data_IF_625831760811
#
_entry.id   IF_625831760811
#
_cell.length_a   1.000
_cell.length_b   1.000
_cell.length_c   1.000
_cell.angle_alpha   90.00
_cell.angle_beta   90.00
_cell.angle_gamma   90.00
#
_symmetry.space_group_name_H-M   'P 1'
#
loop_
_entity.id
_entity.type
_entity.pdbx_description
1 polymer ?
#
# COMPACT_ATOMS: atom_id res chain seq x y z
N UNK A 1 -69.72 -20.51 30.56
CA UNK A 1 -70.96 -20.22 29.86
C UNK A 1 -70.57 -21.07 28.70
N UNK A 2 -71.52 -21.60 27.83
CA UNK A 2 -71.48 -22.25 26.44
C UNK A 2 -70.44 -21.58 25.64
N UNK A 3 -69.82 -22.55 24.57
CA UNK A 3 -70.25 -23.84 24.25
C UNK A 3 -69.54 -23.70 22.53
N UNK A 4 -68.83 -24.99 22.48
CA UNK A 4 -69.01 -26.01 21.50
C UNK A 4 -68.56 -25.64 19.49
N UNK A 5 -67.45 -26.56 19.15
CA UNK A 5 -67.22 -27.98 18.82
C UNK A 5 -66.40 -27.16 17.46
N UNK A 6 -65.88 -28.47 16.87
CA UNK A 6 -66.56 -30.01 16.87
C UNK A 6 -65.19 -30.33 15.69
N UNK A 7 -64.16 -31.62 16.01
CA UNK A 7 -64.19 -32.93 15.22
C UNK A 7 -63.03 -32.56 14.16
N UNK A 8 -62.40 -34.00 14.59
CA UNK A 8 -62.15 -35.37 13.94
C UNK A 8 -61.33 -35.44 12.60
N UNK A 9 -60.95 -36.29 12.56
CA UNK A 9 -60.77 -38.27 12.19
C UNK A 9 -58.89 -38.47 11.99
N UNK A 10 -58.54 -39.30 13.11
CA UNK A 10 -57.81 -40.80 12.33
C UNK A 10 -56.45 -40.51 11.71
N UNK A 11 -55.23 -40.66 12.51
CA UNK A 11 -54.45 -42.31 12.49
C UNK A 11 -54.80 -42.83 11.39
N UNK A 12 -53.63 -43.77 10.87
CA UNK A 12 -52.62 -45.23 10.76
C UNK A 12 -51.24 -44.86 10.61
N UNK A 13 -50.16 -45.37 10.82
CA UNK A 13 -49.44 -45.65 11.03
C UNK A 13 -48.62 -46.46 9.77
N UNK A 14 -47.73 -46.04 9.18
CA UNK A 14 -47.10 -47.37 8.32
C UNK A 14 -46.00 -47.10 7.36
N UNK A 15 -44.47 -47.19 7.60
CA UNK A 15 -43.28 -47.90 7.44
C UNK A 15 -43.11 -47.89 5.68
N UNK A 16 -41.87 -47.42 5.05
CA UNK A 16 -41.19 -47.80 4.06
C UNK A 16 -40.40 -47.21 3.37
N UNK A 17 -39.15 -47.10 3.34
CA UNK A 17 -37.80 -46.96 2.39
C UNK A 17 -38.37 -46.85 1.30
N UNK A 18 -38.10 -45.77 0.26
CA UNK A 18 -37.80 -45.51 -1.20
C UNK A 18 -36.69 -44.43 -1.22
N UNK A 19 -35.66 -44.86 -2.27
CA UNK A 19 -34.64 -44.28 -2.77
C UNK A 19 -34.83 -43.07 -3.77
N UNK A 20 -34.55 -41.65 -3.33
CA UNK A 20 -34.30 -40.90 -4.40
C UNK A 20 -32.94 -40.35 -4.36
N UNK A 21 -31.65 -40.40 -4.82
CA UNK A 21 -30.73 -40.18 -5.87
C UNK A 21 -30.91 -39.68 -6.80
N UNK A 22 -30.62 -38.57 -6.85
CA UNK A 22 -30.20 -37.66 -7.93
C UNK A 22 -30.06 -36.14 -7.89
N UNK A 23 -28.72 -35.47 -8.11
CA UNK A 23 -28.18 -34.14 -8.14
C UNK A 23 -28.18 -33.03 -7.51
N UNK A 24 -27.54 -32.49 -6.96
CA UNK A 24 -26.44 -31.72 -7.70
C UNK A 24 -26.97 -30.40 -8.41
N UNK A 25 -26.81 -29.16 -7.65
CA UNK A 25 -25.47 -28.65 -7.26
C UNK A 25 -25.73 -27.31 -6.94
N UNK A 26 -25.80 -27.10 -5.10
CA UNK A 26 -25.61 -25.87 -4.32
C UNK A 26 -24.61 -26.22 -4.22
N UNK A 27 -23.75 -24.76 -5.16
CA UNK A 27 -22.71 -24.31 -5.02
C UNK A 27 -22.01 -24.10 -3.70
N UNK A 28 -20.80 -24.79 -3.28
CA UNK A 28 -20.29 -24.37 -1.99
C UNK A 28 -19.72 -23.41 -2.33
N UNK A 29 -19.96 -21.83 -1.67
CA UNK A 29 -19.03 -20.65 -1.60
C UNK A 29 -17.73 -21.95 -0.99
N UNK A 30 -16.56 -21.42 -1.76
CA UNK A 30 -15.55 -22.25 -0.95
C UNK A 30 -14.75 -21.11 -0.11
N UNK A 31 -15.21 -22.01 1.27
CA UNK A 31 -14.22 -21.10 1.89
C UNK A 31 -12.92 -20.79 1.64
N UNK A 32 -12.32 -19.64 1.90
CA UNK A 32 -10.92 -19.17 1.76
C UNK A 32 -10.03 -20.11 2.28
N UNK A 33 -9.49 -20.58 1.50
CA UNK A 33 -8.25 -21.46 1.67
C UNK A 33 -7.03 -20.72 2.36
N UNK A 34 -6.91 -20.16 3.56
CA UNK A 34 -5.38 -19.53 4.06
C UNK A 34 -5.62 -19.51 5.03
N UNK A 35 -4.21 -20.11 5.81
CA UNK A 35 -3.83 -20.52 7.51
C UNK A 35 -3.12 -19.19 7.89
N UNK A 36 -3.03 -18.72 6.57
CA UNK A 36 -1.61 -17.08 7.16
C UNK A 36 -2.47 -15.87 7.78
N UNK A 37 -2.11 -15.60 8.86
CA UNK A 37 -2.53 -14.54 9.38
C UNK A 37 -1.23 -13.66 9.79
N UNK A 38 -1.79 -12.38 10.04
CA UNK A 38 -0.99 -11.33 10.02
C UNK A 38 -1.17 -10.74 11.73
N UNK A 39 -0.04 -10.42 12.54
CA UNK A 39 -0.22 -9.50 13.72
C UNK A 39 0.52 -8.43 13.77
N UNK A 40 -0.63 -7.32 13.68
CA UNK A 40 -0.70 -5.70 12.80
C UNK A 40 -0.41 -5.41 14.74
N UNK A 41 0.38 -4.15 14.41
CA UNK A 41 0.30 -3.22 15.90
C UNK A 41 -0.08 -1.94 15.35
N UNK A 42 -0.74 -1.56 15.70
CA UNK A 42 -1.92 -0.32 15.72
C UNK A 42 -1.46 0.77 16.41
N UNK A 43 -0.34 1.76 15.22
CA UNK A 43 -0.02 2.82 15.61
C UNK A 43 -0.02 3.77 17.23
N UNK A 44 -1.69 4.25 17.30
CA UNK A 44 -2.11 5.13 17.37
C UNK A 44 -2.56 4.66 18.66
N UNK A 45 -2.90 3.44 19.34
CA UNK A 45 -3.07 2.41 20.81
C UNK A 45 -1.93 1.72 21.27
N UNK A 46 -0.77 1.31 20.38
CA UNK A 46 -0.07 0.57 20.76
C UNK A 46 -0.43 -0.96 20.64
N UNK A 47 -1.91 -1.56 20.37
CA UNK A 47 -2.52 -2.48 20.50
C UNK A 47 -2.09 -3.48 19.62
N UNK A 48 -1.90 -4.75 19.80
CA UNK A 48 -1.58 -5.66 18.49
C UNK A 48 -3.18 -6.74 18.24
N UNK A 49 -3.21 -6.30 16.80
CA UNK A 49 -4.66 -7.78 16.60
C UNK A 49 -4.03 -8.73 15.23
N UNK A 50 -4.82 -9.33 15.33
CA UNK A 50 -4.17 -10.45 14.46
C UNK A 50 -5.71 -10.48 13.39
N UNK A 51 -5.11 -10.79 12.24
CA UNK A 51 -6.28 -10.89 11.31
C UNK A 51 -5.91 -11.86 10.18
N UNK A 52 -6.70 -12.22 9.05
CA UNK A 52 -6.39 -13.45 8.15
C UNK A 52 -5.54 -12.35 7.14
N UNK A 53 -4.17 -12.68 6.26
CA UNK A 53 -3.65 -12.17 5.51
C UNK A 53 -4.09 -11.40 4.47
N UNK A 54 -5.55 -11.72 3.87
CA UNK A 54 -6.46 -11.21 3.15
C UNK A 54 -6.60 -10.00 3.40
N UNK A 55 -7.85 -10.42 4.32
CA UNK A 55 -8.03 -8.86 5.22
C UNK A 55 -7.20 -8.11 5.21
N UNK A 56 -6.02 -7.88 5.82
CA UNK A 56 -4.94 -6.93 5.90
C UNK A 56 -4.65 -6.20 4.71
N UNK A 57 -4.34 -7.26 3.73
CA UNK A 57 -4.66 -6.64 2.11
C UNK A 57 -5.21 -5.72 1.78
N UNK A 58 -6.66 -6.05 1.87
CA UNK A 58 -7.98 -5.43 1.46
C UNK A 58 -7.98 -3.91 2.47
N UNK A 59 -7.69 -4.20 3.71
CA UNK A 59 -7.34 -2.60 4.41
C UNK A 59 -6.17 -2.05 4.42
N UNK A 60 -4.86 -1.97 3.87
CA UNK A 60 -4.04 -1.67 3.01
C UNK A 60 -4.50 -1.20 1.60
N UNK A 61 -5.06 -1.56 1.01
CA UNK A 61 -5.53 -1.30 -0.40
C UNK A 61 -6.29 0.06 -0.43
N UNK A 62 -7.43 -0.19 0.96
CA UNK A 62 -8.57 0.95 0.97
C UNK A 62 -7.71 2.08 1.38
N UNK A 63 -6.66 2.17 2.70
CA UNK A 63 -5.75 3.16 3.27
C UNK A 63 -5.01 3.94 1.79
N UNK A 64 -4.68 2.89 0.78
CA UNK A 64 -3.94 3.73 0.21
C UNK A 64 -3.68 4.12 -1.53
N UNK A 65 -5.38 3.25 -1.75
CA UNK A 65 -5.99 3.56 -3.34
C UNK A 65 -6.85 4.49 -3.49
N UNK A 66 -7.37 5.82 -3.75
CA UNK A 66 -8.32 6.40 -4.09
C UNK A 66 -9.44 5.09 -5.01
N UNK A 67 -10.32 5.17 -4.75
CA UNK A 67 -11.76 4.07 -5.52
C UNK A 67 -11.76 4.21 -6.96
N UNK A 68 -10.99 5.30 -7.51
CA UNK A 68 -11.52 5.81 -9.00
C UNK A 68 -9.93 4.91 -9.77
N UNK A 69 -9.29 4.28 -9.02
CA UNK A 69 -7.98 3.69 -9.81
C UNK A 69 -7.98 2.75 -10.18
N UNK A 70 -7.34 2.31 -11.59
CA UNK A 70 -7.41 1.37 -12.15
C UNK A 70 -7.70 -0.28 -11.43
N UNK A 71 -8.56 -1.30 -11.24
CA UNK A 71 -8.65 -2.85 -11.31
C UNK A 71 -7.17 -2.97 -11.20
N UNK A 72 -6.06 -3.12 -12.18
CA UNK A 72 -4.84 -3.29 -12.17
C UNK A 72 -3.57 -3.23 -11.70
N UNK A 73 -3.76 -1.58 -11.06
CA UNK A 73 -3.36 -0.65 -9.79
C UNK A 73 -3.70 -1.09 -8.23
N UNK A 74 -4.86 -1.77 -8.49
CA UNK A 74 -5.04 -2.37 -6.70
C UNK A 74 -4.59 -3.85 -6.98
N UNK A 75 -4.24 -4.44 -8.17
CA UNK A 75 -4.13 -5.86 -7.92
C UNK A 75 -2.29 -6.13 -8.15
N UNK A 76 -1.90 -4.77 -8.77
CA UNK A 76 0.11 -4.83 -8.43
C UNK A 76 0.00 -4.39 -6.91
N UNK A 77 -0.49 -3.74 -6.24
CA UNK A 77 -0.37 -3.11 -5.22
C UNK A 77 -1.30 -4.42 -3.88
N UNK A 78 -2.03 -5.41 -4.49
CA UNK A 78 -2.41 -6.22 -3.49
C UNK A 78 -1.08 -7.06 -3.50
N UNK A 79 -0.23 -7.32 -4.59
CA UNK A 79 0.74 -7.74 -4.59
C UNK A 79 1.86 -7.94 -3.66
N UNK A 80 1.92 -6.79 -4.02
CA UNK A 80 3.15 -5.75 -3.07
C UNK A 80 3.26 -6.04 -1.72
N UNK A 81 1.56 -5.60 -1.27
CA UNK A 81 1.34 -5.14 0.35
C UNK A 81 1.77 -6.70 0.83
N UNK A 82 1.07 -7.89 0.24
CA UNK A 82 1.07 -9.45 0.30
C UNK A 82 2.77 -9.57 0.63
N UNK A 83 3.69 -9.49 -0.22
CA UNK A 83 4.73 -9.98 -0.22
C UNK A 83 5.58 -9.00 1.00
N UNK A 84 5.27 -7.88 1.09
CA UNK A 84 6.01 -7.57 2.26
C UNK A 84 5.40 -7.50 3.60
N UNK A 85 4.42 -8.49 3.45
CA UNK A 85 3.61 -9.10 5.08
C UNK A 85 4.54 -10.35 4.93
N UNK A 86 4.20 -11.16 3.85
CA UNK A 86 4.99 -12.64 4.01
C UNK A 86 6.64 -12.80 3.87
N UNK A 87 7.44 -11.35 4.03
CA UNK A 87 8.84 -11.24 3.73
C UNK A 87 8.89 -10.84 5.36
N UNK A 88 8.16 -10.02 6.26
CA UNK A 88 7.97 -9.77 7.81
C UNK A 88 7.77 -10.62 8.24
N UNK A 89 7.20 -11.78 8.16
CA UNK A 89 6.63 -13.01 8.98
C UNK A 89 5.53 -12.74 9.28
N UNK A 90 4.53 -11.95 8.80
CA UNK A 90 3.35 -11.41 9.07
C UNK A 90 3.33 -10.69 10.20
N UNK A 91 4.50 -9.71 10.56
CA UNK A 91 4.66 -8.94 11.92
C UNK A 91 4.81 -7.75 11.28
N UNK A 92 3.58 -6.79 11.46
CA UNK A 92 3.71 -5.29 10.66
C UNK A 92 3.26 -4.61 11.51
N UNK A 93 3.29 -2.93 11.44
CA UNK A 93 2.79 -2.07 12.04
C UNK A 93 1.16 -0.79 11.00
N UNK A 94 0.81 -0.02 11.14
CA UNK A 94 -0.05 0.12 10.76
C UNK A 94 0.56 1.93 10.30
N UNK A 95 1.94 2.02 11.05
CA UNK A 95 2.55 3.06 10.89
C UNK A 95 3.32 3.70 9.53
N UNK A 96 3.23 4.33 9.15
CA UNK A 96 3.77 4.40 7.72
C UNK A 96 5.25 4.77 8.14
N UNK A 97 5.82 5.48 8.65
CA UNK A 97 7.02 5.35 9.03
C UNK A 97 7.49 4.33 9.35
N UNK A 98 6.56 3.06 9.83
CA UNK A 98 7.63 1.88 9.88
C UNK A 98 7.04 0.70 8.85
N UNK A 99 6.16 0.74 8.64
CA UNK A 99 5.60 -0.30 7.59
C UNK A 99 4.65 0.16 6.67
N UNK A 100 3.28 0.31 6.66
CA UNK A 100 2.19 1.05 5.38
C UNK A 100 1.16 1.47 6.45
N UNK A 101 0.26 2.12 5.50
CA UNK A 101 -0.92 2.32 6.32
C UNK A 101 -2.25 1.32 6.16
N UNK A 102 -2.74 1.24 7.23
CA UNK A 102 -3.88 0.32 7.51
C UNK A 102 -5.13 0.78 7.60
N UNK A 103 -6.76 0.19 7.02
CA UNK A 103 -7.91 1.10 7.86
C UNK A 103 -8.75 -0.02 7.87
N UNK A 104 -9.19 0.06 9.26
CA UNK A 104 -10.14 -1.04 9.55
C UNK A 104 -11.37 -1.01 8.89
N UNK A 105 -12.30 -2.15 8.42
CA UNK A 105 -13.69 -1.32 7.96
C UNK A 105 -14.52 -0.39 8.27
N UNK A 106 -14.69 -0.05 9.76
CA UNK A 106 -15.28 1.20 10.40
C UNK A 106 -14.37 2.10 9.88
N UNK A 107 -12.74 2.40 10.04
CA UNK A 107 -12.33 3.75 9.43
C UNK A 107 -12.59 3.93 8.31
N UNK A 108 -11.99 2.93 7.35
CA UNK A 108 -12.60 2.87 5.95
C UNK A 108 -13.80 3.04 5.47
N UNK A 109 -14.87 2.77 6.29
CA UNK A 109 -16.41 3.34 5.88
C UNK A 109 -16.51 4.98 6.28
N UNK A 110 -16.31 5.32 7.40
CA UNK A 110 -16.01 6.50 7.49
C UNK A 110 -15.31 7.65 6.46
N UNK A 111 -14.31 7.24 6.60
CA UNK A 111 -13.41 8.14 5.67
C UNK A 111 -14.20 8.21 4.43
N UNK A 112 -14.16 6.82 3.77
CA UNK A 112 -15.06 6.86 2.17
C UNK A 112 -16.30 7.08 1.59
N UNK A 113 -17.13 7.13 3.36
CA UNK A 113 -18.76 7.36 2.85
C UNK A 113 -19.07 6.93 2.26
N UNK A 114 -19.93 7.60 0.78
CA UNK A 114 -20.81 6.55 -0.07
C UNK A 114 -19.84 6.27 -1.09
N UNK A 115 -18.40 5.90 -1.32
CA UNK A 115 -17.30 5.31 -1.89
C UNK A 115 -17.17 4.12 -1.20
N UNK A 116 -17.54 4.24 -0.18
CA UNK A 116 -17.21 2.80 0.39
C UNK A 116 -17.51 1.61 -0.18
N UNK A 117 -18.54 1.44 -0.42
CA UNK A 117 -18.70 -0.01 -1.50
C UNK A 117 -18.28 -0.39 -2.44
N UNK A 118 -18.22 0.26 -2.93
CA UNK A 118 -17.25 0.27 -4.41
C UNK A 118 -15.71 0.32 -4.03
N UNK A 119 -15.28 0.78 -2.88
CA UNK A 119 -13.62 0.83 -2.96
C UNK A 119 -13.59 -0.60 -2.19
N UNK A 120 -14.71 -1.16 -1.27
CA UNK A 120 -14.43 -2.45 -0.77
C UNK A 120 -14.69 -3.49 -1.69
N UNK A 121 -15.29 -3.40 -2.75
CA UNK A 121 -15.58 -4.67 -3.47
C UNK A 121 -14.00 -4.67 -4.52
N UNK A 122 -13.76 -3.36 -4.86
CA UNK A 122 -12.77 -3.35 -6.41
C UNK A 122 -11.76 -4.20 -5.03
N UNK A 123 -11.09 -3.39 -3.93
CA UNK A 123 -9.69 -4.25 -3.30
C UNK A 123 -9.83 -5.59 -2.64
N UNK A 124 -11.61 -5.93 -2.33
CA UNK A 124 -11.58 -7.65 -1.94
C UNK A 124 -11.65 -8.49 -3.36
N UNK A 125 -12.20 -7.53 -4.53
CA UNK A 125 -11.47 -8.17 -5.88
C UNK A 125 -10.43 -8.95 -5.90
N UNK A 126 -9.49 -7.15 -6.21
CA UNK A 126 -8.16 -7.36 -5.91
C UNK A 126 -7.44 -8.36 -5.23
N UNK A 127 -7.44 -8.80 -4.30
CA UNK A 127 -7.03 -9.47 -3.36
C UNK A 127 -7.36 -11.13 -3.32
N UNK A 128 -8.78 -11.55 -4.01
CA UNK A 128 -9.16 -12.44 -4.35
C UNK A 128 -8.61 -12.86 -5.34
N UNK A 129 -8.02 -12.10 -6.62
CA UNK A 129 -7.78 -12.16 -8.02
C UNK A 129 -5.72 -12.14 -8.17
N UNK A 130 -5.51 -11.82 -7.05
CA UNK A 130 -4.03 -12.00 -6.61
C UNK A 130 -3.27 -12.99 -5.62
N UNK A 131 -4.63 -13.85 -5.12
CA UNK A 131 -4.17 -14.95 -3.71
C UNK A 131 -3.21 -15.41 -4.31
N UNK A 132 -2.69 -15.60 -3.12
CA UNK A 132 -1.21 -16.12 -2.81
C UNK A 132 -0.16 -15.94 -3.59
N UNK A 133 -0.22 -14.59 -4.77
CA UNK A 133 0.85 -14.01 -5.55
C UNK A 133 1.79 -13.43 -4.74
N UNK A 134 3.17 -13.44 -4.89
CA UNK A 134 3.82 -12.58 -4.36
C UNK A 134 5.32 -12.26 -5.19
N UNK A 135 6.17 -11.01 -4.64
CA UNK A 135 7.32 -11.36 -5.43
C UNK A 135 8.66 -11.75 -5.02
N UNK A 136 9.43 -11.93 -5.74
CA UNK A 136 10.79 -12.53 -5.03
C UNK A 136 11.93 -12.90 -5.70
N UNK A 137 12.87 -12.15 -5.11
CA UNK A 137 13.98 -12.18 -5.75
C UNK A 137 14.97 -13.04 -5.51
N UNK A 138 15.65 -14.09 -5.93
CA UNK A 138 16.59 -15.34 -6.28
C UNK A 138 16.07 -15.94 -5.23
N UNK A 139 14.51 -16.03 -5.63
CA UNK A 139 13.51 -17.58 -4.91
C UNK A 139 13.42 -16.53 -3.04
N UNK A 140 13.63 -15.46 -2.86
CA UNK A 140 13.30 -15.03 -1.38
C UNK A 140 12.34 -14.34 -1.83
N UNK A 141 11.21 -13.68 -0.85
CA UNK A 141 10.29 -12.49 -1.10
C UNK A 141 11.24 -11.14 -0.93
N UNK A 142 10.46 -10.52 -1.96
CA UNK A 142 11.55 -9.44 -2.19
C UNK A 142 10.83 -8.18 -0.80
N UNK A 143 12.26 -7.14 -0.81
CA UNK A 143 11.01 -5.81 -0.37
C UNK A 143 10.61 -5.11 -1.06
N UNK A 144 8.69 -4.82 -1.14
CA UNK A 144 8.41 -4.13 -1.99
C UNK A 144 8.21 -2.92 -1.56
N UNK A 145 8.55 -2.35 -1.30
CA UNK A 145 8.34 -0.82 -1.43
C UNK A 145 7.80 0.08 -2.52
N UNK A 146 6.83 0.86 -2.36
CA UNK A 146 5.59 1.89 -2.84
C UNK A 146 5.50 3.02 -2.20
N UNK A 147 4.91 3.84 -2.65
CA UNK A 147 4.75 5.29 -3.02
C UNK A 147 3.56 5.84 -3.40
N UNK A 148 3.00 7.26 -2.91
CA UNK A 148 2.19 7.90 -3.73
C UNK A 148 2.39 8.14 -5.43
N UNK A 149 3.40 9.32 -5.40
CA UNK A 149 4.09 9.65 -6.60
C UNK A 149 5.53 9.92 -6.93
N UNK A 150 5.98 9.43 -8.05
CA UNK A 150 7.28 10.03 -7.63
C UNK A 150 7.96 11.66 -8.80
N UNK A 151 9.11 12.00 -8.90
CA UNK A 151 9.79 12.89 -9.19
C UNK A 151 9.77 13.10 -11.08
N UNK A 152 9.27 11.72 -11.59
CA UNK A 152 9.15 11.38 -12.81
C UNK A 152 10.32 10.02 -13.19
N UNK A 153 11.18 9.93 -12.06
CA UNK A 153 11.71 8.56 -11.79
C UNK A 153 11.91 7.91 -10.45
N UNK A 154 11.61 6.64 -10.37
CA UNK A 154 11.96 6.34 -8.80
C UNK A 154 13.28 6.17 -8.73
N UNK A 155 13.88 6.44 -7.13
CA UNK A 155 15.00 6.27 -6.40
C UNK A 155 15.70 5.13 -5.86
N UNK A 156 17.03 4.91 -5.95
CA UNK A 156 17.77 3.45 -5.41
C UNK A 156 17.53 3.40 -3.87
N UNK A 157 17.28 2.09 -3.81
CA UNK A 157 17.48 2.18 -1.98
C UNK A 157 18.54 2.41 -1.03
N UNK A 158 19.65 2.35 -2.03
CA UNK A 158 20.84 2.88 -1.39
C UNK A 158 21.17 4.24 -1.03
N UNK A 159 20.01 5.02 -1.78
CA UNK A 159 20.01 6.60 -1.51
C UNK A 159 19.45 7.04 -0.72
N UNK A 160 18.11 6.55 -0.37
CA UNK A 160 16.94 6.97 0.80
C UNK A 160 17.41 5.77 1.81
N UNK A 161 17.42 4.51 2.00
CA UNK A 161 18.04 3.72 2.96
C UNK A 161 19.48 3.24 3.38
N UNK A 162 20.15 3.47 2.49
CA UNK A 162 21.10 2.89 2.48
C UNK A 162 21.17 1.23 2.17
N UNK A 163 22.18 0.10 2.20
CA UNK A 163 22.43 -0.93 1.28
C UNK A 163 21.97 -0.90 0.07
N UNK A 164 22.16 -1.77 -0.95
CA UNK A 164 21.88 -1.78 -2.57
C UNK A 164 21.12 -2.98 -2.62
N UNK A 165 20.07 -2.86 -2.76
CA UNK A 165 19.04 -3.74 -3.19
C UNK A 165 19.06 -4.35 -4.66
N UNK A 166 19.48 -4.63 -5.80
CA UNK A 166 19.86 -4.57 -7.23
C UNK A 166 18.51 -4.69 -7.77
N UNK A 167 16.67 -5.03 -7.16
CA UNK A 167 15.84 -5.03 -7.51
C UNK A 167 14.73 -3.79 -7.56
N UNK A 168 15.34 -2.73 -6.61
CA UNK A 168 15.42 -1.01 -6.17
C UNK A 168 16.17 -0.21 -6.36
N UNK A 169 16.74 0.07 -7.70
CA UNK A 169 17.75 0.64 -8.32
C UNK A 169 17.15 1.76 -8.66
N UNK A 170 16.01 2.38 -9.19
CA UNK A 170 15.42 3.64 -9.60
C UNK A 170 14.55 3.17 -11.27
N UNK A 171 13.82 3.53 -11.69
CA UNK A 171 13.39 3.24 -13.02
C UNK A 171 12.43 4.82 -13.22
N UNK A 172 12.34 4.69 -14.83
CA UNK A 172 11.60 5.89 -14.96
C UNK A 172 9.75 5.40 -14.78
N UNK A 173 9.46 6.72 -14.22
CA UNK A 173 8.06 6.83 -13.91
C UNK A 173 7.80 8.35 -14.85
N UNK A 174 7.30 8.55 -15.99
CA UNK A 174 7.22 9.74 -16.67
C UNK A 174 5.46 10.37 -16.53
N UNK A 175 5.04 8.86 -16.47
CA UNK A 175 3.42 9.13 -16.09
C UNK A 175 3.23 10.35 -14.68
N UNK A 176 3.76 10.43 -13.86
CA UNK A 176 3.76 10.82 -12.41
C UNK A 176 3.72 12.68 -12.80
N UNK A 177 4.51 13.13 -13.78
CA UNK A 177 4.56 14.34 -13.97
C UNK A 177 3.16 14.99 -14.05
N UNK A 178 2.40 14.16 -14.44
CA UNK A 178 1.02 14.83 -15.09
C UNK A 178 0.22 14.61 -13.68
N UNK A 179 0.77 14.13 -12.49
CA UNK A 179 -0.42 14.26 -11.15
C UNK A 179 -0.35 15.36 -10.37
N UNK A 180 -1.19 15.79 -9.91
CA UNK A 180 -1.36 16.85 -9.25
C UNK A 180 -0.11 16.85 -7.86
N UNK A 181 0.09 15.85 -7.36
CA UNK A 181 1.40 15.66 -6.48
C UNK A 181 2.48 15.53 -6.65
N UNK A 182 2.99 15.87 -8.48
CA UNK A 182 3.54 15.86 -9.13
C UNK A 182 4.71 17.00 -8.34
N UNK A 183 4.21 18.30 -8.33
CA UNK A 183 4.91 19.41 -8.27
C UNK A 183 4.36 20.28 -6.91
N UNK A 184 5.18 20.26 -5.48
CA UNK A 184 4.32 21.27 -4.87
C UNK A 184 5.55 22.26 -4.12
N UNK A 185 5.34 23.73 -3.34
CA UNK A 185 6.18 24.44 -2.88
C UNK A 185 5.45 24.96 -1.16
N UNK A 186 6.70 24.72 -0.53
CA UNK A 186 6.48 24.89 1.14
C UNK A 186 7.62 26.11 1.21
N UNK A 187 6.89 27.56 1.85
CA UNK A 187 7.73 28.15 2.65
C UNK A 187 7.71 28.34 4.14
N UNK A 188 8.82 28.05 4.30
CA UNK A 188 9.41 28.46 5.99
C UNK A 188 9.56 29.58 6.17
N UNK A 189 8.88 30.24 7.44
CA UNK A 189 9.04 31.33 7.55
C UNK A 189 11.08 31.31 8.48
N UNK A 190 11.53 32.77 7.78
CA UNK A 190 12.59 32.86 8.83
C UNK A 190 12.24 32.68 10.21
N UNK A 191 11.03 33.06 11.07
CA UNK A 191 11.12 32.70 12.13
C UNK A 191 11.49 31.54 13.01
N UNK A 192 10.42 30.35 12.21
CA UNK A 192 10.61 28.91 12.24
C UNK A 192 12.32 28.64 11.74
N UNK A 193 12.77 29.16 10.98
CA UNK A 193 14.10 28.74 11.02
C UNK A 193 14.82 29.51 12.08
N UNK A 194 14.97 30.37 12.92
CA UNK A 194 15.49 31.21 13.56
C UNK A 194 15.30 30.36 14.93
N UNK A 195 14.35 29.71 15.25
CA UNK A 195 13.73 28.87 16.48
C UNK A 195 14.63 27.75 16.31
N UNK A 196 14.84 27.28 15.24
CA UNK A 196 15.71 26.10 14.58
C UNK A 196 17.59 26.14 15.02
N UNK A 197 17.94 27.38 15.52
CA UNK A 197 19.01 27.66 15.28
C UNK A 197 19.86 27.81 14.22
N UNK A 198 19.49 28.62 13.42
CA UNK A 198 20.41 29.71 12.50
C UNK A 198 20.96 29.41 10.86
N UNK A 199 21.14 28.29 11.30
CA UNK A 199 21.85 27.98 9.78
C UNK A 199 20.69 27.44 8.35
N UNK A 200 20.86 27.73 7.24
CA UNK A 200 20.27 28.12 6.25
C UNK A 200 20.47 25.82 5.95
N UNK A 201 19.81 25.29 5.53
CA UNK A 201 20.19 23.64 5.33
C UNK A 201 20.51 23.94 3.59
N UNK A 202 21.88 23.86 3.61
CA UNK A 202 22.46 23.80 2.04
C UNK A 202 22.61 22.40 1.14
N UNK A 203 21.90 22.02 0.43
CA UNK A 203 22.17 20.68 -0.90
C UNK A 203 23.83 20.56 -0.65
N UNK A 204 24.35 19.83 -0.99
CA UNK A 204 25.77 19.62 -0.94
C UNK A 204 25.66 18.40 -2.07
N UNK A 205 25.09 17.56 -1.91
CA UNK A 205 24.80 16.20 -3.65
C UNK A 205 23.38 16.07 -3.49
N UNK A 206 23.13 16.12 -5.03
CA UNK A 206 21.63 15.20 -5.56
C UNK A 206 21.97 14.34 -6.45
N UNK A 207 21.14 13.29 -7.04
CA UNK A 207 21.32 12.31 -8.00
C UNK A 207 20.71 13.05 -9.19
N UNK A 208 21.12 12.09 -10.28
CA UNK A 208 20.89 12.83 -11.84
C UNK A 208 18.93 13.18 -11.62
N UNK A 209 18.29 11.95 -11.31
CA UNK A 209 17.13 12.16 -10.56
C UNK A 209 16.24 13.39 -10.05
N UNK A 210 16.94 13.72 -9.67
CA UNK A 210 16.82 15.00 -8.52
C UNK A 210 16.94 14.84 -6.78
N UNK A 211 16.80 13.60 -6.40
CA UNK A 211 16.36 13.26 -5.17
C UNK A 211 17.91 13.72 -3.87
N UNK A 212 17.97 14.73 -3.44
CA UNK A 212 18.94 14.99 -2.36
C UNK A 212 19.62 13.78 -1.40
N UNK A 213 21.08 13.62 -1.81
CA UNK A 213 21.80 12.62 -1.21
C UNK A 213 22.31 13.11 -0.01
N UNK A 214 23.10 14.35 -0.10
CA UNK A 214 23.33 14.96 0.91
C UNK A 214 23.66 16.49 1.51
N UNK A 215 23.13 17.48 2.40
CA UNK A 215 22.91 18.24 2.43
C UNK A 215 23.38 18.75 3.67
N UNK A 216 24.10 19.87 4.14
CA UNK A 216 24.78 20.45 5.49
C UNK A 216 23.12 21.64 5.81
N UNK A 217 23.45 21.46 7.30
CA UNK A 217 23.05 22.04 8.22
C UNK A 217 23.69 22.48 9.23
N UNK A 218 24.30 23.65 9.29
CA UNK A 218 25.10 23.92 10.54
C UNK A 218 26.15 23.27 10.40
N UNK A 219 26.68 22.64 11.48
CA UNK A 219 27.75 21.13 11.24
C UNK A 219 27.16 20.13 11.14
N UNK A 220 25.84 19.86 11.03
CA UNK A 220 25.41 18.70 10.87
C UNK A 220 25.09 18.23 9.29
N UNK A 221 25.46 16.76 9.06
CA UNK A 221 25.38 16.72 7.41
C UNK A 221 24.16 15.43 7.29
N UNK A 222 23.21 15.51 6.98
CA UNK A 222 21.73 15.01 6.65
C UNK A 222 21.69 14.25 5.50
N UNK A 223 21.33 13.12 5.45
CA UNK A 223 20.92 12.27 4.21
C UNK A 223 19.44 13.22 3.72
N UNK A 224 19.09 13.42 1.93
CA UNK A 224 18.16 13.96 2.00
C UNK A 224 16.66 12.98 2.47
N UNK A 225 16.39 12.28 3.19
CA UNK A 225 15.21 11.43 3.75
C UNK A 225 15.40 12.30 5.23
N UNK A 226 16.60 12.42 5.68
CA UNK A 226 16.29 12.97 7.30
C UNK A 226 15.72 14.34 6.39
N UNK A 227 16.46 15.12 5.78
CA UNK A 227 16.19 16.83 5.58
C UNK A 227 14.84 16.51 5.51
N UNK A 228 14.20 16.25 4.37
CA UNK A 228 12.84 15.94 4.12
C UNK A 228 11.65 15.54 5.71
N UNK A 229 12.06 14.72 6.07
CA UNK A 229 11.53 14.90 7.66
C UNK A 229 11.72 15.73 8.46
N UNK A 230 12.75 16.50 8.23
CA UNK A 230 13.09 17.77 9.56
C UNK A 230 12.46 18.78 8.89
N UNK A 231 12.28 18.94 7.55
CA UNK A 231 11.83 20.13 6.98
C UNK A 231 9.95 19.84 6.83
N UNK A 232 9.56 18.82 6.84
CA UNK A 232 8.31 18.59 6.90
C UNK A 232 7.85 18.02 5.08
N UNK A 233 8.84 17.78 4.11
CA UNK A 233 8.63 17.77 2.46
C UNK A 233 7.91 16.05 2.84
N UNK A 234 7.26 16.49 1.43
CA UNK A 234 6.50 15.54 0.99
C UNK A 234 7.87 14.41 0.01
N UNK A 235 8.51 14.47 -0.51
CA UNK A 235 9.77 13.67 -0.90
C UNK A 235 10.64 14.63 -0.39
N UNK A 236 11.94 13.50 -1.08
CA UNK A 236 13.45 13.82 -0.54
C UNK A 236 13.96 14.57 -2.54
N UNK A 237 12.98 14.86 -3.03
CA UNK A 237 13.45 15.20 -4.41
C UNK A 237 12.67 16.93 -4.14
N UNK A 238 14.04 17.82 -4.05
CA UNK A 238 13.65 19.30 -3.65
C UNK A 238 14.80 19.97 -4.07
N UNK A 239 14.13 21.52 -4.45
CA UNK A 239 15.15 22.16 -4.25
C UNK A 239 14.78 23.49 -3.09
N UNK A 240 15.99 23.99 -2.51
CA UNK A 240 15.86 25.19 -1.46
C UNK A 240 16.68 26.35 -2.22
N UNK A 241 15.76 27.74 -1.66
CA UNK A 241 15.95 28.76 -2.25
C UNK A 241 15.65 29.56 -0.89
N UNK A 242 16.56 30.41 -0.75
CA UNK A 242 16.25 31.54 0.16
C UNK A 242 15.64 32.70 -0.57
N UNK A 243 14.94 33.15 0.24
CA UNK A 243 14.00 34.44 -0.09
C UNK A 243 14.70 35.65 0.27
N UNK A 244 14.24 37.00 -0.50
CA UNK A 244 14.88 38.17 0.06
C UNK A 244 14.30 38.61 1.62
N UNK A 245 13.26 38.27 1.90
CA UNK A 245 12.75 38.27 3.16
C UNK A 245 12.59 37.20 4.40
N UNK A 246 14.60 36.20 3.62
CA UNK A 246 15.32 35.14 4.54
C UNK A 246 14.35 34.45 5.03
N UNK A 247 12.66 34.15 4.43
CA UNK A 247 12.41 32.87 4.67
C UNK A 247 12.87 31.94 3.12
N UNK A 248 12.32 30.15 3.46
CA UNK A 248 13.37 29.26 2.98
C UNK A 248 11.91 28.24 2.10
N UNK A 249 12.38 28.89 0.89
CA UNK A 249 11.10 28.06 -0.03
C UNK A 249 11.69 26.78 -0.67
N UNK A 250 11.21 25.87 -0.28
CA UNK A 250 10.99 24.15 -0.77
C UNK A 250 10.48 24.37 -1.96
N UNK A 251 10.94 23.41 -3.47
CA UNK A 251 10.12 23.56 -4.22
C UNK A 251 10.53 21.68 -4.56
N UNK A 252 9.69 20.89 -4.50
CA UNK A 252 9.03 19.62 -3.72
C UNK A 252 9.00 18.71 -5.07
N UNK A 253 9.72 18.14 -5.47
CA UNK A 253 8.97 16.93 -6.46
C UNK A 253 8.38 15.29 -6.49
N UNK A 254 7.48 14.90 -6.20
CA UNK A 254 6.78 13.68 -6.16
C UNK A 254 6.25 13.91 -4.14
N UNK A 255 6.11 12.94 -4.22
CA UNK A 255 5.59 12.28 -2.97
C UNK A 255 5.52 11.10 -2.14
N UNK A 256 6.30 10.91 -1.30
CA UNK A 256 6.82 10.01 -0.86
C UNK A 256 8.11 9.47 -0.64
N UNK A 257 8.73 8.47 -0.23
CA UNK A 257 9.97 8.28 -0.45
C UNK A 257 11.17 7.92 -1.85
N UNK A 258 10.10 7.55 -2.86
CA UNK A 258 10.46 7.27 -4.04
C UNK A 258 11.08 5.95 -4.14
N UNK A 259 10.95 5.10 -3.16
CA UNK A 259 11.66 3.57 -3.97
C UNK A 259 10.76 2.73 -3.77
N UNK A 260 11.37 1.64 -5.27
CA UNK A 260 10.13 0.75 -5.72
C UNK A 260 9.46 1.44 -6.29
N UNK A 261 7.57 1.10 -6.16
CA UNK A 261 6.91 1.45 -7.08
C UNK A 261 5.87 2.51 -6.58
N UNK A 262 5.62 3.46 -7.92
CA UNK A 262 4.91 4.88 -7.67
C UNK A 262 3.05 4.08 -8.15
N UNK A 263 2.51 4.67 -6.98
CA UNK A 263 1.53 4.42 -6.93
C UNK A 263 0.68 5.17 -8.05
N UNK A 264 0.46 6.06 -8.08
CA UNK A 264 -0.11 7.57 -9.65
C UNK A 264 0.90 6.82 -10.92
N UNK A 265 1.90 6.27 -11.06
CA UNK A 265 2.59 5.62 -12.25
C UNK A 265 2.27 4.45 -12.68
N UNK A 266 1.63 3.42 -11.47
CA UNK A 266 1.09 2.24 -12.03
C UNK A 266 -0.25 2.68 -12.33
N UNK A 267 -0.90 3.29 -11.91
CA UNK A 267 -2.33 3.82 -12.32
C UNK A 267 -2.08 3.68 -13.78
N UNK A 268 -1.30 4.62 -14.04
CA UNK A 268 -1.27 5.64 -15.14
C UNK A 268 -0.85 4.48 -16.30
N UNK A 269 -0.24 3.89 -15.79
CA UNK A 269 0.45 2.58 -16.76
C UNK A 269 -0.86 1.19 -16.91
N UNK A 270 -1.71 1.12 -15.95
CA UNK A 270 -3.37 0.89 -15.97
C UNK A 270 -3.84 0.84 -17.00
N UNK A 271 -4.20 2.49 -16.85
CA UNK A 271 -5.13 2.85 -17.46
C UNK A 271 -4.95 3.27 -19.52
N UNK A 272 -3.35 2.75 -19.52
CA UNK A 272 -2.63 2.36 -20.71
C UNK A 272 -2.57 1.15 -20.96
N UNK A 273 -3.48 0.23 -20.17
CA UNK A 273 -3.30 -1.49 -20.69
C UNK A 273 -2.24 -2.12 -20.04
N UNK A 274 -1.61 -1.78 -19.68
CA UNK A 274 -0.87 -2.88 -19.23
C UNK A 274 -1.39 -3.53 -17.29
N UNK A 275 -1.09 -4.76 -17.81
CA UNK A 275 -1.57 -5.83 -17.00
C UNK A 275 -0.80 -5.47 -15.45
N UNK A 276 -1.09 -5.86 -13.91
CA UNK A 276 -0.48 -5.83 -12.78
C UNK A 276 0.80 -6.67 -12.89
N UNK A 277 0.90 -7.47 -14.12
CA UNK A 277 1.93 -8.10 -13.96
C UNK A 277 3.23 -7.38 -14.44
N UNK A 278 3.16 -6.88 -15.52
CA UNK A 278 3.63 -5.86 -16.33
C UNK A 278 4.30 -4.82 -15.27
N UNK A 279 3.24 -3.86 -14.67
CA UNK A 279 3.67 -2.92 -13.59
C UNK A 279 4.65 -3.88 -12.52
N UNK A 280 3.99 -4.16 -12.15
CA UNK A 280 4.94 -5.07 -11.28
C UNK A 280 6.47 -5.35 -11.85
N UNK A 281 6.66 -6.04 -13.37
CA UNK A 281 7.82 -6.09 -13.38
C UNK A 281 8.70 -4.62 -14.20
N UNK A 282 8.04 -3.85 -13.86
CA UNK A 282 8.52 -2.64 -14.54
C UNK A 282 9.23 -2.20 -12.84
N UNK A 283 8.23 -1.77 -12.07
CA UNK A 283 8.71 -1.35 -11.19
C UNK A 283 9.96 -1.99 -9.66
N UNK A 284 10.17 -3.45 -10.16
CA UNK A 284 10.44 -4.54 -9.42
C UNK A 284 11.89 -5.14 -10.71
N UNK A 285 12.57 -4.43 -11.10
CA UNK A 285 13.07 -5.13 -12.17
C UNK A 285 13.72 -6.59 -11.45
N UNK A 286 14.37 -7.94 -12.55
CA UNK A 286 14.64 -8.87 -11.61
C UNK A 286 13.53 -9.84 -10.76
N UNK A 287 12.35 -9.42 -10.66
CA UNK A 287 12.09 -9.77 -9.39
C UNK A 287 11.26 -10.93 -10.48
N UNK A 288 10.57 -11.76 -9.58
CA UNK A 288 9.44 -12.91 -10.37
C UNK A 288 8.26 -13.06 -9.62
N UNK A 289 6.94 -12.78 -10.23
CA UNK A 289 5.73 -13.27 -9.48
C UNK A 289 6.17 -15.03 -9.17
N UNK A 290 5.88 -15.36 -7.94
CA UNK A 290 5.65 -16.88 -7.88
C UNK A 290 4.41 -16.91 -7.29
N UNK A 291 3.36 -18.04 -6.55
CA UNK A 291 2.69 -18.21 -5.90
C UNK A 291 3.37 -18.81 -4.63
N UNK A 292 2.99 -18.59 -3.30
CA UNK A 292 3.50 -18.59 -1.62
C UNK A 292 2.66 -19.84 -1.94
N UNK A 293 3.20 -20.86 -1.71
CA UNK A 293 2.43 -22.18 -1.75
C UNK A 293 3.28 -22.78 -0.05
N UNK A 294 2.69 -22.53 1.05
CA UNK A 294 2.95 -22.70 2.17
C UNK A 294 2.50 -24.16 2.59
N UNK A 295 2.87 -24.90 2.15
CA UNK A 295 2.34 -26.26 2.42
C UNK A 295 2.58 -26.31 3.66
N UNK A 296 2.11 -26.56 4.83
CA UNK A 296 2.52 -27.06 5.86
C UNK A 296 3.16 -28.62 5.76
N UNK A 297 4.13 -28.90 6.31
CA UNK A 297 5.32 -29.76 6.48
C UNK A 297 4.81 -30.35 7.91
#
# INVERSE_FOLDING_TARGET
MKKTKLFFFGAVAGSCLAICLLLGVLGKASQPQGDTTVTLTLSQTGQTITLPLEEYVVGVLLAELPPSYHPDCFRALAVAVRTLAVKNNGTLSDDPAVCQGYWTAQTASAKLGEAYPTALEQAQAAARDTEGFVLTYQGKPALTSYFACSSGATCSSQWVWGGDLPYLTGVDSPWDTTSSDYCSTQTISRETLEQWGQDLPVVTAQADNGYVLSLTWGEETLTGEQARQRLGLKSGCFTLQEELDGSLTATVYGYGHGVGMSIYGANAMAKEGNRWEEILAWYYPGCQISKNSQKGD
#
